data_IF_081620858404
#
_entry.id   IF_081620858404
#
_cell.length_a   1.000
_cell.length_b   1.000
_cell.length_c   1.000
_cell.angle_alpha   90.00
_cell.angle_beta   90.00
_cell.angle_gamma   90.00
#
_symmetry.space_group_name_H-M   'P 1'
#
loop_
_entity.id
_entity.type
_entity.pdbx_description
1 polymer ?
#
# COMPACT_ATOMS: atom_id res chain seq x y z
N UNK A 1 17.43 -8.67 -3.99
CA UNK A 1 16.09 -7.82 -3.61
C UNK A 1 16.27 -6.30 -3.90
N UNK A 2 15.18 -5.95 -4.75
CA UNK A 2 15.25 -4.37 -4.97
C UNK A 2 13.63 -4.14 -4.19
N UNK A 3 13.74 -3.11 -4.29
CA UNK A 3 12.22 -2.44 -3.55
C UNK A 3 11.48 -2.18 -4.94
N UNK A 4 10.54 -1.87 -4.99
CA UNK A 4 9.11 -1.70 -5.86
C UNK A 4 9.41 0.28 -6.16
N UNK A 5 9.88 0.27 -7.65
CA UNK A 5 10.44 1.29 -8.10
C UNK A 5 9.94 2.20 -9.22
N UNK A 6 9.74 3.31 -9.35
CA UNK A 6 9.33 3.94 -10.84
C UNK A 6 9.53 3.31 -11.94
N UNK A 7 8.90 2.95 -12.87
CA UNK A 7 8.64 2.34 -14.02
C UNK A 7 8.53 0.37 -14.24
N UNK A 8 8.66 0.02 -13.08
CA UNK A 8 8.49 -1.40 -12.64
C UNK A 8 7.30 -2.14 -13.12
N UNK A 9 6.87 -2.75 -13.79
CA UNK A 9 5.49 -3.81 -13.98
C UNK A 9 5.74 -4.06 -12.51
N UNK A 10 3.53 -3.94 -12.32
CA UNK A 10 3.20 -4.87 -11.30
C UNK A 10 2.07 -5.44 -12.08
N UNK A 11 1.50 -6.60 -11.15
CA UNK A 11 0.73 -7.57 -11.49
C UNK A 11 -0.35 -7.48 -10.14
N UNK A 12 -1.61 -7.26 -10.32
CA UNK A 12 -2.61 -7.01 -9.30
C UNK A 12 -3.57 -7.83 -9.39
N UNK A 13 -3.66 -9.20 -8.63
CA UNK A 13 -4.96 -9.92 -9.06
C UNK A 13 -6.26 -9.75 -9.03
N UNK A 14 -7.06 -9.49 -10.34
CA UNK A 14 -8.29 -9.16 -10.28
C UNK A 14 -9.73 -8.92 -9.13
N UNK A 15 -9.45 -10.58 -8.62
CA UNK A 15 -10.49 -11.19 -7.78
C UNK A 15 -10.08 -10.57 -6.34
N UNK A 16 -8.79 -9.98 -6.15
CA UNK A 16 -8.12 -9.38 -5.13
C UNK A 16 -8.51 -8.27 -4.44
N UNK A 17 -8.63 -6.70 -6.02
CA UNK A 17 -9.08 -5.63 -5.98
C UNK A 17 -10.03 -5.14 -4.49
N UNK A 18 -10.94 -5.90 -4.23
CA UNK A 18 -11.71 -5.22 -3.90
C UNK A 18 -11.70 -5.94 -2.40
N UNK A 19 -11.53 -7.23 -1.96
CA UNK A 19 -11.58 -8.10 -1.46
C UNK A 19 -11.54 -7.74 0.42
N UNK A 20 -10.23 -6.50 0.14
CA UNK A 20 -10.24 -6.19 1.60
C UNK A 20 -9.79 -4.84 1.69
N UNK A 21 -11.47 -4.20 2.34
CA UNK A 21 -11.42 -2.78 3.15
C UNK A 21 -11.10 -2.56 4.10
N UNK A 22 -9.94 -1.59 4.08
CA UNK A 22 -9.84 -0.98 5.73
C UNK A 22 -10.04 0.29 5.28
N UNK A 23 -9.84 0.79 6.69
CA UNK A 23 -10.21 2.70 6.97
C UNK A 23 -9.32 2.97 7.50
N UNK A 24 -8.68 4.31 6.85
CA UNK A 24 -7.20 5.01 6.87
C UNK A 24 -7.84 6.12 7.59
N UNK A 25 -7.06 6.38 9.06
CA UNK A 25 -7.41 7.73 9.63
C UNK A 25 -5.87 8.59 10.33
N UNK A 26 -6.72 9.94 9.56
CA UNK A 26 -5.45 10.48 9.94
C UNK A 26 -5.43 11.83 10.55
N UNK A 27 -4.93 12.46 10.98
CA UNK A 27 -5.43 14.18 11.63
C UNK A 27 -3.96 15.29 10.86
N UNK A 28 -5.41 16.13 10.09
CA UNK A 28 -4.83 17.19 8.98
C UNK A 28 -5.14 18.34 9.75
N UNK A 29 -4.74 19.74 10.21
CA UNK A 29 -5.36 20.86 10.07
C UNK A 29 -5.86 21.03 11.36
N UNK A 30 -5.52 20.15 12.33
CA UNK A 30 -6.34 20.17 13.78
C UNK A 30 -7.89 19.17 13.23
N UNK A 31 -8.18 18.93 12.59
CA UNK A 31 -9.27 18.12 12.00
C UNK A 31 -8.79 16.18 12.00
N UNK A 32 -9.54 15.62 12.39
CA UNK A 32 -9.77 14.18 12.09
C UNK A 32 -10.16 13.95 10.49
N UNK A 33 -9.60 13.35 10.03
CA UNK A 33 -9.89 12.88 8.67
C UNK A 33 -9.84 11.35 8.29
N UNK A 34 -10.78 10.37 7.60
CA UNK A 34 -10.80 9.28 7.43
C UNK A 34 -11.06 8.93 5.94
N UNK A 35 -10.64 7.89 5.58
CA UNK A 35 -10.91 7.58 3.91
C UNK A 35 -10.86 6.11 4.04
N UNK A 36 -11.87 5.52 2.74
CA UNK A 36 -11.67 3.81 2.63
C UNK A 36 -10.78 3.41 1.69
N UNK A 37 -9.97 2.47 2.16
CA UNK A 37 -8.70 2.11 0.98
C UNK A 37 -9.42 0.14 0.78
N UNK A 38 -8.90 -0.29 -0.56
CA UNK A 38 -8.48 -1.34 -1.26
C UNK A 38 -7.06 -1.82 -0.80
N UNK A 39 -6.73 -3.03 -0.05
CA UNK A 39 -5.51 -3.32 0.40
C UNK A 39 -5.35 -4.34 -0.03
N UNK A 40 -4.85 -4.48 -1.32
CA UNK A 40 -4.62 -5.60 -2.33
C UNK A 40 -2.93 -6.39 -2.29
N UNK A 41 -2.77 -7.65 -2.88
CA UNK A 41 -1.39 -8.00 -3.16
C UNK A 41 -1.24 -7.81 -4.54
N UNK A 42 0.17 -7.01 -4.65
CA UNK A 42 0.62 -7.25 -5.71
C UNK A 42 1.96 -8.07 -5.95
N UNK A 43 2.10 -8.39 -7.12
CA UNK A 43 3.65 -8.70 -7.30
C UNK A 43 4.03 -8.08 -8.72
N UNK A 44 5.64 -8.05 -8.63
CA UNK A 44 6.37 -7.27 -8.98
C UNK A 44 7.16 -8.08 -10.03
N UNK A 45 7.02 -7.67 -11.45
CA UNK A 45 7.21 -8.50 -12.61
C UNK A 45 8.37 -8.12 -12.87
N UNK A 46 9.00 -7.40 -12.65
CA UNK A 46 10.28 -6.70 -13.20
C UNK A 46 11.30 -7.22 -11.65
N UNK A 47 11.10 -7.47 -10.80
CA UNK A 47 12.05 -7.88 -9.50
C UNK A 47 11.60 -9.83 -9.32
N UNK A 48 11.37 -10.62 -10.25
CA UNK A 48 11.38 -11.82 -9.61
C UNK A 48 9.66 -12.41 -9.12
N UNK A 49 8.71 -11.44 -9.55
CA UNK A 49 7.18 -11.65 -8.40
C UNK A 49 8.06 -11.04 -7.34
N UNK A 50 8.56 -10.47 -6.26
CA UNK A 50 8.19 -10.27 -5.16
C UNK A 50 7.18 -9.56 -5.01
N UNK A 51 6.19 -9.80 -3.86
CA UNK A 51 4.87 -9.46 -3.63
C UNK A 51 4.82 -8.62 -2.31
N UNK A 52 3.99 -7.56 -2.43
CA UNK A 52 4.56 -6.34 -1.83
C UNK A 52 2.12 -6.04 -1.94
N UNK A 53 2.15 -5.06 -0.97
CA UNK A 53 0.44 -4.22 -0.63
C UNK A 53 0.70 -2.58 -1.21
N UNK A 54 -0.48 -3.03 -1.87
CA UNK A 54 -0.69 -1.96 -2.80
C UNK A 54 -1.93 -1.20 -1.73
N UNK A 55 -2.18 -0.04 -1.83
CA UNK A 55 -3.51 0.80 -1.11
C UNK A 55 -4.25 1.68 -1.83
N UNK A 56 -5.41 1.06 -2.46
CA UNK A 56 -6.21 1.84 -3.62
C UNK A 56 -7.06 2.67 -2.95
N UNK A 57 -7.50 4.06 -2.82
CA UNK A 57 -8.65 4.54 -2.33
C UNK A 57 -10.15 4.22 -2.92
N UNK A 58 -11.07 4.18 -2.23
CA UNK A 58 -12.11 3.85 -2.64
C UNK A 58 -12.52 4.12 -4.40
N UNK A 59 -12.75 6.16 -4.12
CA UNK A 59 -13.00 6.87 -4.94
C UNK A 59 -12.02 6.88 -6.10
N UNK A 60 -10.79 6.53 -6.04
CA UNK A 60 -9.81 6.09 -7.21
C UNK A 60 -9.67 5.23 -7.63
N UNK A 61 -10.77 3.93 -7.70
CA UNK A 61 -10.39 2.61 -8.22
C UNK A 61 -10.66 2.80 -9.64
N UNK A 62 -11.73 3.34 -10.14
CA UNK A 62 -12.14 3.19 -11.46
C UNK A 62 -10.75 4.15 -12.01
N UNK A 63 -10.00 4.88 -11.44
CA UNK A 63 -9.14 5.57 -12.27
C UNK A 63 -7.46 5.05 -11.90
N UNK A 64 -7.64 4.15 -11.19
CA UNK A 64 -6.83 2.87 -11.01
C UNK A 64 -6.58 2.01 -12.13
N UNK A 65 -8.11 1.23 -12.45
CA UNK A 65 -8.44 0.27 -13.19
C UNK A 65 -8.40 0.91 -14.71
N UNK A 66 -8.24 2.22 -14.92
CA UNK A 66 -7.78 2.35 -15.99
C UNK A 66 -6.27 2.73 -16.62
N UNK A 67 -5.61 2.08 -15.37
CA UNK A 67 -4.63 2.40 -15.84
C UNK A 67 -3.48 1.05 -16.41
N UNK A 68 -4.62 -0.18 -16.39
CA UNK A 68 -4.42 -1.67 -16.88
C UNK A 68 -3.96 -1.50 -18.07
N UNK A 69 -2.52 -1.85 -18.38
CA UNK A 69 -2.13 -1.81 -19.86
C UNK A 69 -2.49 -3.12 -20.88
N UNK A 70 -2.51 -2.97 -21.98
CA UNK A 70 -3.42 -3.60 -22.58
C UNK A 70 -2.58 -5.29 -22.47
N UNK A 71 -3.54 -6.37 -22.56
CA UNK A 71 -3.24 -8.07 -21.85
C UNK A 71 -4.29 -8.06 -21.19
N UNK A 72 -4.44 -9.95 -20.84
CA UNK A 72 -5.40 -10.53 -20.09
C UNK A 72 -5.60 -10.34 -18.49
N UNK A 73 -4.30 -9.91 -18.39
CA UNK A 73 -3.54 -9.70 -16.85
C UNK A 73 -3.67 -8.40 -16.34
N UNK A 74 -4.40 -8.52 -15.41
CA UNK A 74 -4.26 -6.78 -14.81
C UNK A 74 -3.08 -6.17 -14.20
N UNK A 75 -2.29 -5.99 -15.35
CA UNK A 75 -1.06 -5.53 -15.03
C UNK A 75 -0.78 -3.89 -14.74
N UNK A 76 -0.09 -3.37 -14.57
CA UNK A 76 0.54 -1.74 -14.79
C UNK A 76 2.06 -1.15 -14.77
N UNK A 77 2.25 -0.33 -15.02
CA UNK A 77 3.28 0.44 -14.98
C UNK A 77 3.12 1.24 -13.63
N UNK A 78 4.03 1.22 -12.72
CA UNK A 78 4.60 2.21 -11.56
C UNK A 78 5.11 3.46 -12.45
N UNK A 79 4.15 4.47 -11.79
CA UNK A 79 4.58 5.49 -12.06
C UNK A 79 4.16 6.74 -11.19
N UNK A 80 4.42 7.94 -11.23
CA UNK A 80 4.34 9.25 -10.98
C UNK A 80 2.95 9.88 -10.11
N UNK A 81 1.57 9.08 -10.13
CA UNK A 81 0.73 8.94 -10.01
C UNK A 81 0.78 7.91 -8.61
N UNK A 82 1.64 7.02 -8.43
CA UNK A 82 1.45 6.51 -6.73
C UNK A 82 2.25 7.74 -5.92
N UNK A 83 2.47 6.78 -4.53
CA UNK A 83 2.91 7.36 -3.58
C UNK A 83 3.97 5.66 -2.75
N UNK A 84 4.34 5.73 -2.09
CA UNK A 84 5.48 4.38 -1.30
C UNK A 84 5.16 4.67 -0.17
N UNK A 85 5.32 3.83 0.55
CA UNK A 85 5.88 3.67 2.03
C UNK A 85 6.78 2.94 1.97
N UNK A 86 8.19 2.46 2.94
CA UNK A 86 8.94 1.91 2.83
C UNK A 86 9.56 1.73 4.58
N UNK A 87 10.23 0.68 4.75
CA UNK A 87 10.58 0.16 6.25
C UNK A 87 11.88 1.42 6.68
N UNK A 88 12.53 1.23 7.72
CA UNK A 88 13.31 2.31 8.07
C UNK A 88 14.10 1.88 7.40
N UNK A 89 14.85 0.75 6.99
CA UNK A 89 15.78 -0.26 6.47
C UNK A 89 15.93 0.07 4.91
N UNK A 90 15.06 1.02 4.62
CA UNK A 90 14.36 1.16 2.83
C UNK A 90 15.00 -0.31 1.98
N UNK A 91 14.39 -1.45 2.57
CA UNK A 91 14.85 -2.78 1.82
C UNK A 91 13.43 -3.00 1.29
N UNK A 92 12.54 -2.72 1.54
CA UNK A 92 10.80 -2.85 1.43
C UNK A 92 10.17 -1.75 0.96
N UNK A 93 9.41 -1.95 0.13
CA UNK A 93 8.73 -0.73 0.08
C UNK A 93 7.10 -1.19 -0.79
N UNK A 94 6.20 -0.47 -0.18
CA UNK A 94 4.92 -0.68 -0.44
C UNK A 94 3.85 0.52 -0.65
N UNK A 95 3.02 0.57 -2.00
CA UNK A 95 2.43 1.56 -2.95
C UNK A 95 1.37 1.52 -2.40
N UNK A 96 0.58 3.57 -2.69
CA UNK A 96 -0.89 3.96 -2.60
C UNK A 96 -0.86 4.66 -3.80
N UNK A 97 -2.24 4.42 -4.05
CA UNK A 97 -3.14 5.40 -5.64
C UNK A 97 -3.96 6.12 -4.68
N UNK A 98 -4.19 7.33 -4.62
CA UNK A 98 -4.74 7.70 -4.11
C UNK A 98 -4.76 9.08 -4.12
N UNK A 99 -5.36 10.62 -3.70
CA UNK A 99 -5.22 11.78 -3.55
C UNK A 99 -4.05 12.18 -2.46
N UNK A 100 -3.16 12.76 -3.28
CA UNK A 100 -1.51 13.05 -2.68
C UNK A 100 -1.87 14.26 -1.68
N UNK A 101 -2.74 14.85 -1.97
CA UNK A 101 -2.94 15.99 -0.99
C UNK A 101 -3.17 15.33 0.44
N UNK A 102 -3.44 14.30 0.66
CA UNK A 102 -3.50 13.62 1.83
C UNK A 102 -2.19 13.11 2.57
N UNK A 103 -1.63 14.73 2.80
CA UNK A 103 -0.28 14.14 4.11
C UNK A 103 -0.55 13.03 5.17
N UNK A 104 -0.96 11.76 5.12
CA UNK A 104 -1.20 10.70 6.01
C UNK A 104 0.32 10.12 5.93
N UNK A 105 0.33 9.71 7.05
CA UNK A 105 1.83 9.15 7.47
C UNK A 105 1.58 7.69 7.40
N UNK A 106 2.65 6.94 6.86
CA UNK A 106 2.61 5.71 6.11
C UNK A 106 2.25 5.01 7.05
N UNK A 107 2.50 4.99 8.86
CA UNK A 107 2.31 4.21 9.80
C UNK A 107 0.75 3.99 9.31
N UNK A 108 -0.16 4.60 9.06
CA UNK A 108 -1.67 4.74 9.36
C UNK A 108 -2.25 3.49 8.46
N UNK A 109 -1.70 3.75 7.77
CA UNK A 109 -1.88 2.59 6.89
C UNK A 109 -1.44 0.59 6.90
N UNK A 110 -0.24 0.62 7.38
CA UNK A 110 -0.28 -0.72 8.54
C UNK A 110 -0.69 -0.78 9.69
N UNK A 111 -1.37 0.03 10.76
CA UNK A 111 -2.04 0.18 11.04
C UNK A 111 -3.62 -0.21 11.38
N UNK A 112 -4.06 0.39 9.75
CA UNK A 112 -5.43 -0.11 9.33
C UNK A 112 -5.51 -1.30 9.31
N UNK A 113 -4.14 -1.87 8.45
CA UNK A 113 -4.59 -3.25 8.10
C UNK A 113 -3.87 -4.40 9.34
N UNK A 114 -3.44 -3.95 10.46
CA UNK A 114 -3.16 -4.61 11.01
C UNK A 114 -4.46 -4.91 12.55
N UNK A 115 -4.90 -4.00 12.29
CA UNK A 115 -6.51 -3.70 13.01
C UNK A 115 -7.47 -4.52 12.60
N UNK A 116 -7.42 -4.52 10.55
CA UNK A 116 -8.46 -5.09 10.04
C UNK A 116 -8.02 -6.80 10.00
N UNK A 117 -6.81 -7.22 9.76
CA UNK A 117 -6.32 -8.54 9.81
C UNK A 117 -5.67 -9.32 10.83
N UNK A 118 -5.60 -8.83 12.01
CA UNK A 118 -4.81 -9.51 13.45
C UNK A 118 -3.51 -10.30 12.97
N UNK A 119 -3.69 -11.12 13.40
CA UNK A 119 -2.89 -12.53 13.01
C UNK A 119 -2.78 -13.07 11.56
N UNK A 120 -3.81 -12.64 10.68
CA UNK A 120 -3.59 -13.05 9.69
C UNK A 120 -3.25 -11.98 8.72
N UNK A 121 -2.86 -10.88 9.07
CA UNK A 121 -1.25 -9.83 8.50
C UNK A 121 -0.42 -10.88 7.73
N UNK A 122 0.34 -11.56 8.97
CA UNK A 122 1.07 -12.39 8.25
C UNK A 122 1.32 -12.87 6.78
N UNK A 123 -0.28 -13.51 6.20
CA UNK A 123 -0.31 -13.90 4.94
C UNK A 123 -1.15 -12.68 3.66
N UNK A 124 -0.62 -11.60 4.63
CA UNK A 124 -0.84 -11.20 3.31
C UNK A 124 0.13 -9.95 3.19
N UNK A 125 0.08 -10.05 1.29
CA UNK A 125 1.49 -9.63 0.58
C UNK A 125 2.56 -10.10 0.99
N UNK A 126 2.73 -11.48 1.38
CA UNK A 126 4.22 -12.27 0.72
C UNK A 126 5.69 -11.89 1.96
N UNK A 127 4.99 -11.12 2.71
CA UNK A 127 6.18 -11.20 4.21
C UNK A 127 6.64 -9.69 4.60
N UNK A 128 6.38 -8.43 3.62
CA UNK A 128 6.73 -7.19 4.28
C UNK A 128 5.67 -6.52 5.23
N UNK A 129 4.49 -7.12 5.52
CA UNK A 129 3.43 -7.15 6.66
C UNK A 129 4.35 -8.01 7.86
N UNK A 130 4.97 -9.14 8.10
CA UNK A 130 5.34 -9.59 8.70
C UNK A 130 6.44 -8.66 10.28
N UNK A 131 7.26 -8.03 9.80
CA UNK A 131 7.97 -6.98 10.85
C UNK A 131 6.76 -6.29 11.45
N UNK A 132 5.28 -6.17 11.36
CA UNK A 132 4.60 -5.38 12.22
C UNK A 132 3.60 -6.08 12.81
N UNK A 133 3.53 -7.73 12.65
CA UNK A 133 2.77 -8.41 13.69
C UNK A 133 2.89 -8.32 15.01
N UNK A 134 2.21 -8.08 15.68
CA UNK A 134 2.22 -8.10 17.35
C UNK A 134 3.13 -6.61 17.88
N UNK A 135 3.29 -5.44 16.72
CA UNK A 135 3.99 -4.70 16.90
C UNK A 135 2.77 -3.37 17.51
N UNK A 136 2.33 -2.92 18.92
CA UNK A 136 1.70 -1.84 19.24
C UNK A 136 1.41 -0.89 18.14
N UNK A 137 0.06 -0.45 17.84
CA UNK A 137 -0.13 0.49 17.14
C UNK A 137 0.40 1.96 17.33
N UNK A 138 0.59 1.84 18.71
CA UNK A 138 1.24 3.03 19.45
C UNK A 138 2.93 3.08 19.01
N UNK A 139 3.63 2.18 19.00
CA UNK A 139 4.79 2.10 18.03
C UNK A 139 5.04 2.09 16.79
N UNK A 140 4.19 1.79 16.52
CA UNK A 140 3.66 1.60 14.78
C UNK A 140 4.51 3.40 14.37
N UNK A 141 4.13 4.00 15.00
CA UNK A 141 4.56 5.60 14.61
C UNK A 141 5.84 5.74 14.87
N UNK A 142 6.60 4.78 15.73
CA UNK A 142 8.12 5.56 15.68
C UNK A 142 8.87 4.55 14.73
N UNK A 143 8.23 3.88 13.83
CA UNK A 143 8.81 2.74 12.97
C UNK A 143 9.00 3.51 11.98
N UNK A 144 7.73 4.09 11.34
CA UNK A 144 7.46 4.57 10.08
C UNK A 144 6.96 5.70 10.32
N UNK A 145 7.12 6.25 10.70
CA UNK A 145 6.66 7.54 11.28
C UNK A 145 6.49 8.90 10.08
N UNK A 146 6.90 8.85 8.53
CA UNK A 146 7.08 9.88 7.86
C UNK A 146 5.59 9.87 7.30
N UNK A 147 5.72 11.04 6.31
CA UNK A 147 4.45 10.58 5.40
C UNK A 147 4.79 9.89 4.27
N UNK A 148 3.80 9.39 3.34
CA UNK A 148 3.98 8.83 2.20
C UNK A 148 4.94 9.64 1.28
N UNK A 149 5.75 8.83 0.56
CA UNK A 149 6.43 9.75 -0.44
C UNK A 149 6.42 9.85 -1.99
N UNK A 150 6.66 10.70 -2.63
CA UNK A 150 6.52 10.67 -4.26
C UNK A 150 7.87 9.83 -5.12
N UNK A 151 7.50 9.36 -6.01
CA UNK A 151 8.91 8.98 -6.92
C UNK A 151 9.25 10.04 -7.86
#
# INVERSE_FOLDING_TARGET
MGVVEKGNKIFVPADKLTATEVTVQWQQNFSQRQQQYYSVPFYNKDLGDEQSVLFIQKDYLDSFKNKKTSGDDFTLIVDDSFQYGQNKEKTERWLAYHDKSMNAFQWRFIASMQSKLGGGLADFAGGILKQYIGIDLSILKGLIGDPLRNF
#
